data_IF_263778022893
#
_entry.id   IF_263778022893
#
_cell.length_a   1.000
_cell.length_b   1.000
_cell.length_c   1.000
_cell.angle_alpha   90.00
_cell.angle_beta   90.00
_cell.angle_gamma   90.00
#
_symmetry.space_group_name_H-M   'P 1'
#
loop_
_entity.id
_entity.type
_entity.pdbx_description
1 polymer ?
#
# COMPACT_ATOMS: atom_id res chain seq x y z
N UNK A 1 -22.15 -8.18 -8.40
CA UNK A 1 -21.92 -9.21 -8.05
C UNK A 1 -22.19 -9.33 -6.43
N UNK A 2 -21.14 -8.49 -5.58
CA UNK A 2 -21.72 -8.72 -4.55
C UNK A 2 -22.66 -7.87 -3.77
N UNK A 3 -23.37 -7.05 -4.32
CA UNK A 3 -24.49 -6.00 -3.95
C UNK A 3 -25.70 -7.02 -4.41
N UNK A 4 -25.89 -7.54 -5.91
CA UNK A 4 -27.32 -8.43 -5.99
C UNK A 4 -27.27 -9.83 -5.03
N UNK A 5 -26.25 -10.40 -4.54
CA UNK A 5 -26.32 -11.38 -3.83
C UNK A 5 -26.48 -11.23 -1.97
N UNK A 6 -26.55 -9.50 -1.87
CA UNK A 6 -26.83 -8.99 -0.51
C UNK A 6 -28.12 -8.63 -1.19
N UNK A 7 -28.79 -8.16 -1.75
CA UNK A 7 -29.96 -8.16 -2.18
C UNK A 7 -30.77 -9.17 -2.32
N UNK A 8 -30.27 -10.21 -2.80
CA UNK A 8 -31.65 -11.47 -2.83
C UNK A 8 -30.89 -12.16 -1.20
N UNK A 9 -30.21 -12.49 -0.45
CA UNK A 9 -30.18 -12.81 1.03
C UNK A 9 -31.02 -12.13 1.74
N UNK A 10 -30.90 -10.65 1.07
CA UNK A 10 -31.81 -9.54 2.15
C UNK A 10 -33.36 -9.60 1.88
N UNK A 11 -33.58 -10.61 0.78
CA UNK A 11 -35.31 -10.80 0.85
C UNK A 11 -35.69 -11.88 1.93
N UNK A 12 -34.92 -12.22 3.03
CA UNK A 12 -34.85 -13.12 3.57
C UNK A 12 -34.84 -12.80 5.19
N UNK A 13 -33.46 -11.64 5.28
CA UNK A 13 -33.03 -11.36 6.41
C UNK A 13 -32.52 -9.73 6.24
N UNK A 14 -32.89 -8.92 7.56
CA UNK A 14 -32.67 -7.50 7.30
C UNK A 14 -31.00 -7.46 7.17
N UNK A 15 -30.10 -8.00 7.79
CA UNK A 15 -29.23 -7.79 7.74
C UNK A 15 -28.57 -9.08 7.10
N UNK A 16 -27.44 -9.68 6.38
CA UNK A 16 -26.54 -10.04 5.61
C UNK A 16 -24.93 -10.76 6.70
N UNK A 17 -24.88 -11.59 7.06
CA UNK A 17 -24.04 -11.66 7.99
C UNK A 17 -22.44 -12.42 6.60
N UNK A 18 -21.68 -12.59 6.63
CA UNK A 18 -20.32 -12.76 6.07
C UNK A 18 -20.35 -13.99 5.72
N UNK A 19 -20.73 -15.42 6.55
CA UNK A 19 -20.97 -16.29 6.70
C UNK A 19 -22.42 -16.73 5.33
N UNK A 20 -22.80 -15.98 5.24
CA UNK A 20 -23.79 -16.38 4.40
C UNK A 20 -23.56 -15.97 2.67
N UNK A 21 -22.85 -14.68 2.63
CA UNK A 21 -22.53 -14.23 2.15
C UNK A 21 -21.23 -15.49 1.22
N UNK A 22 -20.15 -15.79 2.14
CA UNK A 22 -19.26 -17.07 1.56
C UNK A 22 -20.35 -18.35 0.96
N UNK A 23 -21.49 -18.69 1.92
CA UNK A 23 -21.98 -19.74 1.57
C UNK A 23 -22.88 -19.89 0.18
N UNK A 24 -23.10 -18.60 -0.13
CA UNK A 24 -23.76 -18.13 -1.08
C UNK A 24 -23.23 -18.12 -2.62
N UNK A 25 -21.98 -17.39 -2.26
CA UNK A 25 -21.16 -17.57 -3.17
C UNK A 25 -20.28 -18.97 -3.57
N UNK A 26 -20.40 -19.83 -2.68
CA UNK A 26 -19.62 -21.38 -3.07
C UNK A 26 -20.89 -22.00 -3.35
N UNK A 27 -21.92 -21.68 -3.66
CA UNK A 27 -22.82 -22.55 -3.79
C UNK A 27 -23.60 -22.25 -5.35
N UNK A 28 -23.24 -20.90 -5.63
CA UNK A 28 -23.76 -20.33 -7.00
C UNK A 28 -22.35 -20.02 -7.90
N UNK A 29 -21.09 -20.32 -7.64
CA UNK A 29 -20.12 -19.71 -8.30
C UNK A 29 -18.82 -20.89 -8.43
N UNK A 30 -18.72 -21.25 -9.42
CA UNK A 30 -17.16 -22.38 -9.76
C UNK A 30 -16.40 -21.76 -8.76
N UNK A 31 -16.21 -21.81 -7.47
CA UNK A 31 -14.66 -21.19 -6.64
C UNK A 31 -13.76 -22.31 -6.59
N UNK A 32 -12.91 -22.42 -7.36
CA UNK A 32 -12.18 -23.60 -7.15
C UNK A 32 -10.80 -23.25 -5.83
N UNK A 33 -10.93 -22.92 -4.82
CA UNK A 33 -9.79 -22.37 -3.90
C UNK A 33 -10.12 -22.29 -2.67
N UNK A 34 -9.10 -22.68 -2.01
CA UNK A 34 -9.21 -22.71 -0.20
C UNK A 34 -10.17 -21.80 0.08
N UNK A 35 -10.83 -22.19 1.20
CA UNK A 35 -11.64 -21.26 2.28
C UNK A 35 -11.31 -20.43 2.96
N UNK A 36 -10.07 -20.44 3.18
CA UNK A 36 -9.63 -19.75 4.31
C UNK A 36 -9.32 -18.34 3.12
N UNK A 37 -8.87 -19.07 1.61
CA UNK A 37 -8.34 -17.80 0.85
C UNK A 37 -9.54 -16.70 0.17
N UNK A 38 -10.17 -17.44 0.15
CA UNK A 38 -12.13 -17.08 -0.40
C UNK A 38 -12.40 -16.15 0.66
N UNK A 39 -12.23 -16.60 2.12
CA UNK A 39 -12.48 -15.69 2.72
C UNK A 39 -11.95 -14.14 3.28
N UNK A 40 -10.61 -14.17 3.02
CA UNK A 40 -9.85 -12.81 2.55
C UNK A 40 -9.83 -12.11 1.84
N UNK A 41 -10.14 -12.79 0.63
CA UNK A 41 -10.50 -11.62 -0.50
C UNK A 41 -11.73 -11.42 -0.81
N UNK A 42 -13.15 -12.10 0.09
CA UNK A 42 -14.31 -11.45 0.26
C UNK A 42 -14.51 -10.42 1.54
N UNK A 43 -13.56 -10.69 2.61
CA UNK A 43 -13.36 -9.71 3.55
C UNK A 43 -13.04 -8.24 3.13
N UNK A 44 -11.73 -8.33 2.21
CA UNK A 44 -11.16 -7.11 1.51
C UNK A 44 -12.15 -6.51 0.65
N UNK A 45 -12.82 -7.60 -0.57
CA UNK A 45 -13.47 -6.84 -1.23
C UNK A 45 -15.09 -6.28 -0.47
N UNK A 46 -15.24 -6.59 0.49
CA UNK A 46 -16.52 -6.23 0.84
C UNK A 46 -15.84 -4.94 1.64
N UNK A 47 -14.78 -4.98 2.32
CA UNK A 47 -14.25 -3.18 2.67
C UNK A 47 -14.29 -1.90 1.66
N UNK A 48 -13.33 -2.30 0.65
CA UNK A 48 -13.85 -1.75 -0.45
C UNK A 48 -15.05 -1.27 -0.93
N UNK A 49 -16.48 -2.14 -1.27
CA UNK A 49 -17.96 -2.10 -1.56
C UNK A 49 -18.09 -1.00 -0.66
N UNK A 50 -17.73 -1.65 0.76
CA UNK A 50 -18.35 -0.06 2.16
C UNK A 50 -17.56 1.02 1.93
N UNK A 51 -16.64 1.42 1.43
CA UNK A 51 -16.10 2.31 1.87
C UNK A 51 -16.57 3.34 0.03
N UNK A 52 -17.05 2.36 -0.77
CA UNK A 52 -17.46 3.21 -2.15
C UNK A 52 -18.93 3.16 -1.73
N UNK A 53 -19.68 2.57 -0.76
CA UNK A 53 -21.20 3.13 -0.51
C UNK A 53 -22.05 2.25 -1.07
N UNK A 54 -21.16 1.03 -1.65
CA UNK A 54 -22.49 -0.14 -2.46
C UNK A 54 -23.25 -0.68 -1.72
N UNK A 55 -22.68 -1.18 -0.13
CA UNK A 55 -22.67 -2.14 0.56
C UNK A 55 -22.77 -0.61 2.05
N UNK A 56 -24.02 -0.79 2.79
CA UNK A 56 -23.71 -0.58 4.20
C UNK A 56 -23.26 -1.59 5.41
N UNK A 57 -22.48 -1.32 6.30
CA UNK A 57 -21.84 -2.14 7.42
C UNK A 57 -22.69 -1.69 8.73
N UNK A 58 -23.53 -2.43 9.67
CA UNK A 58 -24.16 -1.93 10.55
C UNK A 58 -23.31 -3.18 12.45
N UNK A 59 -22.76 -3.78 11.71
CA UNK A 59 -21.95 -4.74 13.35
C UNK A 59 -21.05 -5.72 12.72
N UNK A 60 -20.82 -6.28 13.21
CA UNK A 60 -19.51 -7.22 13.27
C UNK A 60 -19.99 -7.91 12.13
N UNK A 61 -19.50 -8.46 10.78
CA UNK A 61 -19.61 -9.21 9.84
C UNK A 61 -21.27 -9.10 9.38
N UNK A 62 -22.02 -8.24 9.38
CA UNK A 62 -23.28 -8.03 8.68
C UNK A 62 -23.29 -6.66 7.86
N UNK A 63 -23.48 -6.53 6.94
CA UNK A 63 -23.73 -6.11 5.44
C UNK A 63 -25.43 -5.79 4.79
N UNK A 64 -25.62 -4.99 4.45
CA UNK A 64 -26.93 -4.61 3.55
C UNK A 64 -26.89 -3.83 2.52
N UNK A 65 -28.21 -3.81 1.67
CA UNK A 65 -28.22 -2.63 0.95
C UNK A 65 -28.51 -1.22 1.65
N UNK A 66 -27.63 -0.45 1.12
CA UNK A 66 -27.90 1.45 2.07
C UNK A 66 -28.95 1.83 1.34
N UNK A 67 -29.92 2.33 2.36
CA UNK A 67 -30.31 3.45 2.30
C UNK A 67 -30.32 4.56 1.15
N UNK A 68 -31.27 5.74 0.26
CA UNK A 68 -31.10 6.27 -0.88
C UNK A 68 -29.68 7.50 0.18
N UNK A 69 -29.72 7.92 1.45
CA UNK A 69 -30.06 8.39 2.34
C UNK A 69 -27.97 8.66 2.26
N UNK A 70 -28.04 6.81 2.56
CA UNK A 70 -26.35 6.86 3.06
C UNK A 70 -25.80 6.52 1.58
N UNK A 71 -26.68 6.22 0.55
CA UNK A 71 -25.73 6.05 -0.94
C UNK A 71 -25.57 7.61 -0.79
N UNK A 72 -26.04 8.66 -0.57
CA UNK A 72 -26.05 9.89 -1.47
C UNK A 72 -24.80 10.53 -0.35
N UNK A 73 -24.85 10.15 0.41
CA UNK A 73 -23.43 10.18 1.75
C UNK A 73 -21.88 9.70 1.20
N UNK A 74 -22.64 8.72 0.35
CA UNK A 74 -21.01 7.46 0.14
C UNK A 74 -20.38 8.42 -0.23
N UNK A 75 -20.76 8.91 -1.34
CA UNK A 75 -19.61 9.94 -2.46
C UNK A 75 -18.83 10.71 -1.63
N UNK A 76 -18.92 11.68 -0.48
CA UNK A 76 -18.24 12.33 0.59
C UNK A 76 -17.39 11.56 1.22
N UNK A 77 -17.95 10.40 1.39
CA UNK A 77 -17.18 9.07 2.59
C UNK A 77 -16.02 8.56 1.50
N UNK A 78 -16.17 8.32 0.14
CA UNK A 78 -15.52 7.21 -0.49
C UNK A 78 -14.41 8.20 -0.89
N UNK A 79 -14.64 9.50 -1.15
CA UNK A 79 -13.45 10.66 -1.87
C UNK A 79 -12.67 10.58 -0.23
N UNK A 80 -13.00 10.52 1.12
CA UNK A 80 -12.07 10.76 1.45
C UNK A 80 -11.34 9.41 2.55
N UNK A 81 -11.98 8.21 2.63
CA UNK A 81 -11.73 6.60 2.33
C UNK A 81 -10.86 6.58 1.59
N UNK A 82 -10.72 7.06 0.06
CA UNK A 82 -9.78 6.81 -0.79
C UNK A 82 -8.61 7.43 -0.36
N UNK A 83 -8.25 8.88 -0.12
CA UNK A 83 -7.01 9.67 0.83
C UNK A 83 -6.75 9.12 2.15
N UNK A 84 -7.33 8.78 2.89
CA UNK A 84 -6.83 8.32 3.73
C UNK A 84 -5.87 6.45 3.80
N UNK A 85 -6.62 5.47 2.57
CA UNK A 85 -6.16 4.78 1.92
C UNK A 85 -4.69 4.87 1.23
N UNK A 86 -4.86 6.31 0.43
CA UNK A 86 -3.89 6.81 -0.31
C UNK A 86 -2.23 7.09 0.73
N UNK A 87 -3.19 7.77 1.68
CA UNK A 87 -1.71 8.53 2.30
C UNK A 87 -1.33 6.93 3.78
N UNK A 88 -1.78 6.05 3.50
CA UNK A 88 -1.71 5.09 4.77
C UNK A 88 -0.58 4.26 3.69
N UNK A 89 -1.17 3.98 2.54
CA UNK A 89 -0.17 3.35 1.50
C UNK A 89 1.31 4.30 1.32
N UNK A 90 1.08 5.11 1.15
CA UNK A 90 1.81 6.05 0.64
C UNK A 90 3.25 6.11 2.09
N UNK A 91 3.07 6.28 3.27
CA UNK A 91 3.57 6.37 4.99
C UNK A 91 4.34 4.72 4.58
N UNK A 92 3.35 3.44 4.46
CA UNK A 92 4.09 2.50 4.45
C UNK A 92 4.93 2.15 3.03
N UNK A 93 5.43 2.62 2.12
CA UNK A 93 6.40 2.77 1.21
C UNK A 93 7.65 3.63 1.34
N UNK A 94 7.18 5.06 2.39
CA UNK A 94 8.42 5.96 2.94
C UNK A 94 9.32 4.89 3.95
N UNK A 95 8.76 4.15 4.92
CA UNK A 95 9.44 3.35 6.39
C UNK A 95 9.74 2.27 5.55
N UNK A 96 9.66 1.36 4.09
CA UNK A 96 10.62 0.76 3.64
C UNK A 96 11.77 1.08 3.11
N UNK A 97 11.87 2.42 2.37
CA UNK A 97 12.39 3.13 2.09
C UNK A 97 13.87 3.57 3.17
N UNK A 98 13.65 3.68 4.25
CA UNK A 98 14.55 4.25 5.46
C UNK A 98 15.03 3.07 5.70
N UNK A 99 14.96 1.88 5.79
CA UNK A 99 15.76 0.58 6.31
C UNK A 99 17.24 0.36 4.74
N UNK A 100 16.91 0.82 3.69
CA UNK A 100 17.99 0.86 2.68
C UNK A 100 19.46 1.35 2.87
N UNK A 101 19.13 2.43 3.45
CA UNK A 101 19.99 3.59 3.22
C UNK A 101 21.11 3.28 4.84
N UNK A 102 20.90 2.52 5.38
CA UNK A 102 21.97 2.37 6.74
C UNK A 102 22.90 1.60 6.33
N UNK A 103 22.74 0.78 5.68
CA UNK A 103 23.56 -0.48 4.90
C UNK A 103 24.40 0.03 4.21
N UNK A 104 24.23 1.07 3.17
CA UNK A 104 25.20 1.23 1.91
C UNK A 104 26.25 2.60 2.59
N UNK A 105 26.01 3.04 3.62
CA UNK A 105 26.97 4.11 3.89
C UNK A 105 27.94 3.47 5.19
N UNK A 106 27.99 2.36 5.66
CA UNK A 106 28.84 1.34 6.00
C UNK A 106 29.86 0.95 5.37
N UNK A 107 29.73 0.44 4.54
CA UNK A 107 30.63 -0.77 3.27
C UNK A 107 31.96 0.34 2.79
N UNK A 108 31.24 2.02 2.14
CA UNK A 108 32.40 3.03 1.52
C UNK A 108 33.31 3.27 2.34
N UNK A 109 32.82 3.39 3.75
CA UNK A 109 34.14 3.79 4.74
C UNK A 109 35.42 2.72 5.04
N UNK A 110 34.96 1.49 4.29
CA UNK A 110 36.38 0.86 4.88
C UNK A 110 37.31 0.46 3.63
N UNK A 111 36.87 0.85 2.69
CA UNK A 111 38.00 0.27 1.70
C UNK A 111 39.10 1.68 1.08
N UNK A 112 38.96 2.40 2.10
CA UNK A 112 39.67 3.90 1.47
C UNK A 112 41.18 3.92 2.84
N UNK A 113 41.68 2.68 3.41
CA UNK A 113 42.36 2.71 4.82
C UNK A 113 43.76 2.06 4.31
N UNK A 114 43.65 1.40 2.91
CA UNK A 114 44.71 0.15 2.49
C UNK A 114 45.82 0.94 1.38
N UNK A 115 45.23 1.81 0.89
CA UNK A 115 45.86 2.28 -0.62
C UNK A 115 47.38 3.28 0.00
N UNK A 116 47.38 3.82 0.81
CA UNK A 116 48.37 4.97 0.90
C UNK A 116 49.48 4.35 1.93
N UNK A 117 50.06 3.61 0.81
CA UNK A 117 51.09 3.27 1.72
C UNK A 117 52.15 2.47 0.52
N UNK A 118 52.86 3.33 -0.11
CA UNK A 118 54.05 2.87 -1.25
C UNK A 118 54.87 3.91 -1.55
N UNK A 119 55.88 4.29 -1.51
CA UNK A 119 57.22 4.87 -1.79
C UNK A 119 56.99 6.62 -2.56
N UNK A 120 57.82 6.85 -1.76
CA UNK A 120 58.55 8.55 -1.79
C UNK A 120 59.67 8.43 -3.20
N UNK A 121 60.44 9.80 -3.24
CA UNK A 121 62.08 9.89 -3.82
C UNK A 121 61.43 9.97 -5.07
N UNK A 122 62.19 11.50 -5.84
CA UNK A 122 63.13 12.68 -5.30
C UNK A 122 63.39 13.53 -6.36
N UNK A 123 63.34 14.93 -6.41
CA UNK A 123 64.24 16.10 -6.81
C UNK A 123 64.42 15.64 -8.67
N UNK A 124 63.72 16.62 -9.30
CA UNK A 124 65.44 18.01 -9.65
C UNK A 124 64.43 19.09 -10.34
N UNK A 125 64.79 20.12 -9.82
CA UNK A 125 64.67 21.76 -10.15
C UNK A 125 65.11 21.75 -11.62
N UNK A 126 64.36 22.91 -12.20
CA UNK A 126 64.74 24.21 -12.83
C UNK A 126 63.61 25.73 -12.68
N UNK A 127 64.14 26.56 -12.77
CA UNK A 127 63.53 27.92 -12.77
C UNK A 127 63.03 28.16 -14.61
N UNK A 128 61.95 29.32 -14.38
CA UNK A 128 62.44 30.41 -14.90
C UNK A 128 60.74 31.12 -14.63
N UNK A 129 60.92 32.58 -14.64
CA UNK A 129 60.09 34.01 -14.18
C UNK A 129 59.11 34.01 -15.31
N UNK A 130 58.18 35.21 -15.05
CA UNK A 130 57.88 36.13 -15.57
C UNK A 130 55.89 36.00 -15.56
N UNK A 131 55.31 36.50 -14.61
CA UNK A 131 54.91 37.53 -14.90
C UNK A 131 54.14 38.24 -15.85
N UNK A 132 53.01 38.66 -15.76
CA UNK A 132 51.79 39.71 -16.36
C UNK A 132 50.31 39.58 -15.91
N UNK A 133 50.02 40.45 -15.28
CA UNK A 133 49.02 40.98 -15.18
C UNK A 133 48.17 41.67 -16.57
N UNK A 134 46.65 41.78 -16.03
CA UNK A 134 46.04 42.32 -17.59
C UNK A 134 44.87 41.27 -17.93
N UNK A 135 43.71 41.64 -18.50
CA UNK A 135 42.76 42.83 -18.51
C UNK A 135 40.87 42.38 -17.60
#
# INVERSE_FOLDING_TARGET
>A
MLRTIIKELQKRQLFVKLKNLRDHIQRHYPVETDLETLEQELQEKLKYAVCVGLIAKYGDDQYCIPTLREEANAAKTAISAFWEMYKNNYQLLNKRKKKSDIKRSLLHQKQNKYINSSKNSSNDETDSSEDSDFF
#
